data_IF_351027055470
#
_entry.id   IF_351027055470
#
_cell.length_a   1.000
_cell.length_b   1.000
_cell.length_c   1.000
_cell.angle_alpha   90.00
_cell.angle_beta   90.00
_cell.angle_gamma   90.00
#
_symmetry.space_group_name_H-M   'P 1'
#
loop_
_entity.id
_entity.type
_entity.pdbx_description
1 polymer ?
#
# COMPACT_ATOMS: atom_id res chain seq x y z
N UNK A 1 -22.34 -13.37 -77.32
CA UNK A 1 -21.24 -12.85 -75.87
C UNK A 1 -22.00 -12.41 -74.94
N UNK A 2 -21.94 -13.62 -73.89
CA UNK A 2 -23.21 -12.78 -72.91
C UNK A 2 -22.10 -12.89 -71.37
N UNK A 3 -21.65 -11.73 -71.01
CA UNK A 3 -21.17 -11.46 -70.08
C UNK A 3 -22.09 -11.72 -68.42
N UNK A 4 -21.49 -12.92 -67.85
CA UNK A 4 -22.09 -13.38 -66.49
C UNK A 4 -21.26 -12.16 -65.39
N UNK A 5 -22.34 -11.27 -64.99
CA UNK A 5 -21.79 -10.54 -63.58
C UNK A 5 -22.14 -11.89 -62.95
N UNK A 6 -21.11 -11.97 -61.76
CA UNK A 6 -21.02 -12.61 -60.66
C UNK A 6 -21.32 -11.77 -59.84
N UNK A 7 -22.60 -11.67 -59.32
CA UNK A 7 -22.84 -11.14 -57.75
C UNK A 7 -22.25 -11.76 -56.41
N UNK A 8 -20.98 -10.79 -56.02
CA UNK A 8 -20.52 -11.41 -55.42
C UNK A 8 -21.77 -10.95 -53.59
N UNK A 9 -22.20 -11.77 -53.13
CA UNK A 9 -23.01 -11.67 -51.76
C UNK A 9 -21.91 -11.39 -50.96
N UNK A 10 -21.73 -10.42 -50.34
CA UNK A 10 -21.20 -9.95 -49.20
C UNK A 10 -22.38 -10.29 -48.05
N UNK A 11 -21.95 -11.38 -47.21
CA UNK A 11 -22.29 -12.04 -45.90
C UNK A 11 -21.99 -10.95 -44.96
N UNK A 12 -23.34 -9.35 -44.91
CA UNK A 12 -23.05 -8.82 -44.00
C UNK A 12 -23.29 -9.59 -42.58
N UNK A 13 -22.24 -9.70 -41.44
CA UNK A 13 -22.23 -10.22 -40.18
C UNK A 13 -23.21 -9.68 -39.35
N UNK A 14 -24.62 -10.34 -39.34
CA UNK A 14 -25.58 -9.47 -38.29
C UNK A 14 -25.13 -9.36 -36.68
N UNK A 15 -24.49 -7.72 -36.77
CA UNK A 15 -24.34 -7.25 -35.12
C UNK A 15 -25.07 -7.93 -34.38
N UNK A 16 -24.32 -8.42 -33.27
CA UNK A 16 -25.82 -9.01 -32.06
C UNK A 16 -26.16 -7.16 -31.46
N UNK A 17 -27.45 -7.92 -31.44
CA UNK A 17 -28.40 -6.52 -30.92
C UNK A 17 -27.54 -6.17 -29.51
N UNK A 18 -27.55 -4.64 -29.57
CA UNK A 18 -27.22 -3.34 -28.56
C UNK A 18 -27.78 -4.23 -27.14
N UNK A 19 -28.76 -4.40 -27.03
CA UNK A 19 -29.08 -4.86 -25.51
C UNK A 19 -27.86 -6.17 -24.87
N UNK A 20 -27.68 -6.82 -26.06
CA UNK A 20 -26.20 -8.33 -26.00
C UNK A 20 -25.40 -7.87 -25.35
N UNK A 21 -24.75 -6.83 -26.58
CA UNK A 21 -23.48 -6.50 -26.22
C UNK A 21 -23.15 -5.27 -25.56
N UNK A 22 -24.07 -4.68 -25.00
CA UNK A 22 -23.61 -3.34 -23.56
C UNK A 22 -23.35 -4.57 -22.42
N UNK A 23 -25.09 -5.10 -21.66
CA UNK A 23 -24.37 -5.96 -21.15
C UNK A 23 -23.15 -6.81 -20.93
N UNK A 24 -22.87 -7.33 -22.08
CA UNK A 24 -21.33 -8.41 -22.10
C UNK A 24 -20.22 -7.84 -22.23
N UNK A 25 -20.16 -6.22 -22.39
CA UNK A 25 -18.81 -5.12 -22.18
C UNK A 25 -18.86 -5.00 -20.76
N UNK A 26 -20.09 -4.60 -20.41
CA UNK A 26 -20.07 -4.31 -19.23
C UNK A 26 -19.53 -5.60 -17.93
N UNK A 27 -19.70 -6.74 -17.94
CA UNK A 27 -19.12 -7.63 -17.56
C UNK A 27 -17.84 -8.31 -17.67
N UNK A 28 -17.16 -8.12 -19.34
CA UNK A 28 -15.66 -8.02 -19.09
C UNK A 28 -15.12 -7.05 -18.81
N UNK A 29 -15.70 -5.75 -18.35
CA UNK A 29 -15.20 -4.66 -17.88
C UNK A 29 -14.75 -5.00 -16.32
N UNK A 30 -15.94 -5.04 -15.65
CA UNK A 30 -15.79 -5.28 -14.34
C UNK A 30 -15.19 -6.66 -14.31
N UNK A 31 -14.87 -8.25 -14.89
CA UNK A 31 -13.77 -8.82 -14.89
C UNK A 31 -12.36 -8.11 -14.88
N UNK A 32 -12.47 -7.42 -15.81
CA UNK A 32 -10.84 -6.83 -16.21
C UNK A 32 -10.28 -6.05 -15.16
N UNK A 33 -11.37 -4.95 -14.62
CA UNK A 33 -10.87 -4.46 -13.14
C UNK A 33 -10.63 -5.39 -11.64
N UNK A 34 -11.40 -6.54 -11.89
CA UNK A 34 -10.98 -7.49 -10.83
C UNK A 34 -9.97 -8.11 -11.14
N UNK A 35 -9.97 -8.61 -11.63
CA UNK A 35 -8.45 -9.19 -12.71
C UNK A 35 -7.31 -8.09 -12.24
N UNK A 36 -7.19 -6.89 -12.11
CA UNK A 36 -6.27 -6.46 -12.09
C UNK A 36 -6.17 -5.82 -10.75
N UNK A 37 -6.99 -5.28 -9.88
CA UNK A 37 -7.18 -4.95 -8.74
C UNK A 37 -6.52 -6.33 -7.37
N UNK A 38 -6.73 -7.19 -8.07
CA UNK A 38 -6.69 -8.80 -7.20
C UNK A 38 -5.18 -8.69 -7.70
N UNK A 39 -4.03 -8.99 -9.07
CA UNK A 39 -3.66 -9.71 -9.34
C UNK A 39 -2.24 -8.34 -9.46
N UNK A 40 -2.33 -7.29 -9.95
CA UNK A 40 -1.79 -6.27 -10.78
C UNK A 40 -0.91 -4.97 -9.56
N UNK A 41 -2.43 -4.59 -8.85
CA UNK A 41 -2.31 -2.99 -8.17
C UNK A 41 -3.82 -2.57 -7.90
N UNK A 42 -3.81 -2.23 -7.05
CA UNK A 42 -4.87 -1.28 -6.28
C UNK A 42 -4.54 0.04 -5.92
N UNK A 43 -5.72 0.68 -5.73
CA UNK A 43 -5.84 2.73 -5.43
C UNK A 43 -6.19 1.99 -3.98
N UNK A 44 -5.27 3.61 -2.79
CA UNK A 44 -5.53 3.08 -1.51
C UNK A 44 -5.89 4.83 -1.37
N UNK A 45 -6.41 4.82 -0.33
CA UNK A 45 -6.76 6.22 0.20
C UNK A 45 -5.88 6.29 1.55
N UNK A 46 -5.28 7.78 1.90
CA UNK A 46 -4.95 7.70 3.03
C UNK A 46 -5.13 8.70 4.09
N UNK A 47 -5.64 7.98 5.27
CA UNK A 47 -6.78 8.32 6.11
C UNK A 47 -6.00 8.71 7.45
N UNK A 48 -4.47 8.92 7.83
CA UNK A 48 -3.95 9.44 8.50
C UNK A 48 -2.64 10.00 8.25
N UNK A 49 -2.06 10.95 9.01
CA UNK A 49 -0.70 11.59 9.10
C UNK A 49 0.50 10.77 9.59
N UNK A 50 0.33 9.39 9.26
CA UNK A 50 1.81 8.64 10.02
C UNK A 50 2.50 8.75 9.08
N UNK A 51 2.47 8.98 7.77
CA UNK A 51 3.46 9.14 6.19
C UNK A 51 3.75 10.30 6.08
N UNK A 52 3.30 11.42 6.60
CA UNK A 52 3.84 12.88 6.46
C UNK A 52 5.51 13.04 6.75
N UNK A 53 5.37 14.00 5.86
CA UNK A 53 5.26 14.62 4.68
C UNK A 53 5.32 13.58 3.52
N UNK A 54 5.79 12.16 3.40
CA UNK A 54 5.69 11.60 1.91
C UNK A 54 4.67 11.62 1.71
N UNK A 55 3.36 11.01 2.40
CA UNK A 55 2.00 10.92 1.99
C UNK A 55 1.56 11.35 2.80
N UNK A 56 0.37 12.52 2.46
CA UNK A 56 -0.68 13.28 3.30
C UNK A 56 -1.81 12.94 3.60
N UNK A 57 -2.48 12.75 4.61
CA UNK A 57 -3.44 12.27 5.02
C UNK A 57 -4.40 12.96 6.82
N UNK A 58 -5.49 12.96 6.58
CA UNK A 58 -5.55 13.46 7.91
C UNK A 58 -6.88 13.53 8.18
N UNK A 59 -7.61 13.12 9.31
CA UNK A 59 -9.24 12.86 9.54
C UNK A 59 -9.90 13.66 9.10
N UNK A 60 -10.87 13.68 8.26
CA UNK A 60 -12.26 14.36 7.44
C UNK A 60 -11.42 15.47 6.10
N UNK A 61 -10.00 15.07 6.27
CA UNK A 61 -9.52 15.89 4.96
C UNK A 61 -9.52 14.73 3.73
N UNK A 62 -8.84 15.58 2.53
CA UNK A 62 -8.93 14.61 1.30
C UNK A 62 -7.48 14.25 0.87
N UNK A 63 -7.33 12.90 1.68
CA UNK A 63 -6.36 12.24 1.75
C UNK A 63 -5.85 12.14 0.52
N UNK A 64 -4.24 11.73 0.35
CA UNK A 64 -3.63 10.98 -0.91
C UNK A 64 -4.36 9.98 -1.18
N UNK A 65 -4.24 9.68 -2.66
CA UNK A 65 -4.42 8.24 -3.23
C UNK A 65 -3.63 7.84 -4.11
N UNK A 66 -3.21 6.60 -3.17
CA UNK A 66 -1.89 6.00 -3.98
C UNK A 66 -2.30 4.90 -4.24
N UNK A 67 -1.39 4.16 -5.79
CA UNK A 67 -1.18 3.19 -6.82
C UNK A 67 -0.10 2.06 -5.78
N UNK A 68 -0.43 1.26 -4.82
CA UNK A 68 0.04 -0.04 -5.04
C UNK A 68 -0.03 -0.98 -5.79
N UNK A 69 0.97 -0.94 -6.29
CA UNK A 69 1.73 -2.15 -6.96
C UNK A 69 1.66 -3.96 -6.05
N UNK A 70 1.00 -4.44 -6.51
CA UNK A 70 1.44 -6.15 -5.92
C UNK A 70 2.26 -6.90 -6.65
N UNK A 71 2.61 -6.59 -8.06
CA UNK A 71 3.76 -7.77 -9.03
C UNK A 71 4.81 -7.84 -8.37
N UNK A 72 5.64 -6.50 -7.78
CA UNK A 72 6.80 -6.24 -7.13
C UNK A 72 7.04 -7.26 -6.43
N UNK A 73 6.42 -7.81 -5.60
CA UNK A 73 6.73 -8.80 -4.39
C UNK A 73 6.47 -10.19 -4.83
N UNK A 74 5.92 -10.78 -5.81
CA UNK A 74 6.05 -11.96 -6.29
C UNK A 74 7.12 -12.33 -7.24
N UNK A 75 7.99 -11.23 -7.22
CA UNK A 75 9.37 -11.46 -7.54
C UNK A 75 10.51 -10.85 -7.37
N UNK A 76 10.69 -10.68 -5.89
CA UNK A 76 11.36 -9.85 -5.39
C UNK A 76 10.65 -9.32 -3.35
N UNK A 77 11.98 -9.22 -2.67
CA UNK A 77 11.19 -9.04 -1.18
C UNK A 77 11.12 -7.40 -0.93
N UNK A 78 10.57 -7.09 -0.31
CA UNK A 78 10.61 -5.25 0.28
C UNK A 78 11.82 -5.14 0.81
N UNK A 79 12.35 -4.34 0.33
CA UNK A 79 13.55 -3.91 0.50
C UNK A 79 13.73 -2.78 1.59
N UNK A 80 14.50 -1.87 2.41
CA UNK A 80 15.09 -0.99 3.17
C UNK A 80 14.54 0.35 2.32
N UNK A 81 13.21 0.93 2.68
CA UNK A 81 13.47 2.29 1.68
C UNK A 81 12.08 2.03 1.32
N UNK A 82 11.46 0.88 1.02
CA UNK A 82 10.12 0.86 0.84
C UNK A 82 9.50 1.17 1.44
N UNK A 83 8.25 2.06 0.37
CA UNK A 83 6.91 2.40 1.30
C UNK A 83 6.13 1.23 1.16
N UNK A 84 5.55 0.25 2.10
CA UNK A 84 4.57 -0.72 1.80
C UNK A 84 2.66 -0.76 2.26
N UNK A 85 2.00 -1.21 1.82
CA UNK A 85 0.68 -1.55 2.56
C UNK A 85 1.28 -3.00 2.64
N UNK A 86 0.66 -3.19 4.12
CA UNK A 86 0.43 -4.42 4.91
C UNK A 86 -1.19 -4.35 6.01
N UNK A 87 -1.39 -5.57 6.03
CA UNK A 87 -2.32 -5.90 6.47
C UNK A 87 -1.78 -5.80 8.39
N UNK A 88 -2.52 -4.83 9.53
CA UNK A 88 -1.35 -5.22 10.70
C UNK A 88 -1.83 -6.53 11.21
N UNK A 89 -0.79 -6.97 11.71
CA UNK A 89 -1.22 -7.90 12.87
C UNK A 89 -2.53 -8.22 13.59
N UNK A 90 -2.62 -9.51 14.25
CA UNK A 90 -3.75 -9.24 14.55
C UNK A 90 -3.55 -8.22 16.24
N UNK A 91 -2.05 -8.52 16.33
CA UNK A 91 -1.91 -7.19 17.70
C UNK A 91 -1.97 -6.04 17.92
N UNK A 92 -1.93 -5.63 16.64
CA UNK A 92 -2.11 -3.99 16.16
C UNK A 92 -3.17 -3.77 15.67
N UNK A 93 -4.79 -4.53 15.38
CA UNK A 93 -5.89 -4.48 15.50
C UNK A 93 -6.76 -3.82 16.63
N UNK A 94 -6.21 -3.67 17.81
CA UNK A 94 -6.70 -3.30 18.62
C UNK A 94 -7.47 -2.11 18.75
N UNK A 95 -9.45 -2.52 18.41
CA UNK A 95 -9.92 -0.98 18.44
C UNK A 95 -10.08 -0.73 17.02
N UNK A 96 -9.93 -1.71 15.99
CA UNK A 96 -10.65 -1.27 14.60
C UNK A 96 -12.01 -1.61 14.33
N UNK A 97 -12.65 -0.89 13.87
CA UNK A 97 -14.12 -1.23 13.90
C UNK A 97 -14.30 -0.99 12.47
N UNK A 98 -14.71 -2.25 11.95
CA UNK A 98 -15.67 -2.65 10.72
C UNK A 98 -16.39 -1.32 10.10
N UNK A 99 -15.95 -0.50 8.96
CA UNK A 99 -16.75 0.52 7.96
C UNK A 99 -17.64 -0.03 7.32
N UNK A 100 -18.27 -1.31 7.66
CA UNK A 100 -19.43 -1.96 7.25
C UNK A 100 -20.40 -1.90 7.60
N UNK A 101 -21.86 -1.57 7.05
CA UNK A 101 -22.80 -1.66 7.48
C UNK A 101 -23.65 -2.84 8.46
N UNK A 102 -24.36 -2.82 9.47
CA UNK A 102 -24.62 -3.86 10.29
C UNK A 102 -25.90 -4.27 9.75
N UNK A 103 -26.54 -4.15 8.10
CA UNK A 103 -27.29 -4.24 7.49
C UNK A 103 -26.74 -5.38 6.82
N UNK A 104 -27.03 -6.38 6.65
CA UNK A 104 -26.61 -7.45 5.72
C UNK A 104 -26.79 -7.69 4.29
N UNK A 105 -27.87 -6.77 4.37
CA UNK A 105 -27.71 -6.62 2.69
C UNK A 105 -27.11 -5.24 1.91
N UNK A 106 -26.78 -4.29 2.81
CA UNK A 106 -25.87 -3.30 2.36
C UNK A 106 -24.34 -3.64 2.73
N UNK A 107 -24.06 -4.58 3.77
CA UNK A 107 -22.67 -5.23 3.65
C UNK A 107 -22.43 -6.02 2.57
N UNK A 108 -23.38 -6.70 1.86
CA UNK A 108 -23.35 -7.58 0.62
C UNK A 108 -22.98 -6.43 -0.58
N UNK A 109 -23.66 -5.38 -0.36
CA UNK A 109 -23.21 -4.62 -2.01
C UNK A 109 -22.23 -4.10 -1.16
N UNK A 110 -21.53 -3.47 -0.16
CA UNK A 110 -20.70 -2.36 0.12
C UNK A 110 -19.11 -3.62 -0.21
N UNK A 111 -19.14 -5.04 0.17
CA UNK A 111 -18.44 -6.25 -0.48
C UNK A 111 -18.27 -6.35 -1.79
N UNK A 112 -19.36 -6.87 -2.16
CA UNK A 112 -19.42 -6.70 -3.91
C UNK A 112 -18.57 -5.01 -4.23
N UNK A 113 -18.79 -4.15 -3.77
CA UNK A 113 -18.56 -2.45 -3.92
C UNK A 113 -16.88 -3.01 -3.72
N UNK A 114 -16.44 -3.19 -3.05
CA UNK A 114 -14.98 -3.83 -2.25
C UNK A 114 -14.12 -4.05 -3.52
N UNK A 115 -14.72 -5.13 -3.74
CA UNK A 115 -14.17 -6.12 -4.67
C UNK A 115 -13.82 -5.73 -5.99
N UNK A 116 -14.51 -4.37 -6.80
CA UNK A 116 -14.76 -3.63 -7.65
C UNK A 116 -13.69 -2.81 -7.70
N UNK A 117 -13.63 -1.92 -6.01
CA UNK A 117 -12.85 -0.82 -5.70
C UNK A 117 -13.54 0.17 -6.17
N UNK A 118 -14.87 0.27 -5.67
CA UNK A 118 -15.81 0.90 -5.90
C UNK A 118 -15.88 1.86 -4.13
N UNK A 119 -15.87 0.94 -3.09
CA UNK A 119 -15.98 0.83 -1.66
C UNK A 119 -14.65 0.95 -1.37
N UNK A 120 -14.11 1.44 -0.48
CA UNK A 120 -12.45 0.73 0.60
C UNK A 120 -13.07 -0.32 0.99
N UNK A 121 -11.77 -0.88 1.20
CA UNK A 121 -11.50 -2.36 1.60
C UNK A 121 -12.29 -1.96 3.19
N UNK A 122 -12.37 -3.19 4.08
CA UNK A 122 -13.20 -3.69 5.06
C UNK A 122 -11.81 -4.20 5.95
N UNK A 123 -10.52 -3.69 5.87
CA UNK A 123 -9.54 -4.32 6.23
C UNK A 123 -8.42 -3.48 7.45
N UNK A 124 -7.89 -3.76 7.77
CA UNK A 124 -6.67 -3.18 8.64
C UNK A 124 -5.18 -2.50 7.99
N UNK A 125 -5.36 -2.29 7.16
CA UNK A 125 -4.25 -2.04 5.90
C UNK A 125 -3.83 -0.83 6.31
N UNK A 126 -2.33 -0.72 6.44
CA UNK A 126 -1.45 0.05 7.22
C UNK A 126 -0.94 0.45 5.81
N UNK A 127 0.09 1.69 5.75
CA UNK A 127 1.22 2.15 5.33
C UNK A 127 1.99 2.72 6.11
N UNK A 128 2.94 2.17 6.10
CA UNK A 128 4.62 2.51 6.77
C UNK A 128 5.58 2.19 5.57
N UNK A 129 6.91 2.74 6.14
CA UNK A 129 8.39 2.66 5.39
C UNK A 129 9.05 1.10 6.11
N UNK A 130 10.04 0.11 5.39
CA UNK A 130 10.42 -0.78 5.59
C UNK A 130 11.59 0.04 6.01
N UNK A 131 12.23 -0.04 7.31
CA UNK A 131 13.34 0.60 7.68
C UNK A 131 14.66 -0.67 7.99
N UNK A 132 14.25 -1.97 8.40
CA UNK A 132 15.08 -2.78 8.37
C UNK A 132 14.27 -4.86 7.99
N UNK A 133 14.77 -5.51 7.39
CA UNK A 133 14.39 -6.94 6.99
C UNK A 133 15.18 -7.60 8.02
N UNK A 134 14.78 -9.03 7.81
CA UNK A 134 15.54 -10.62 8.38
C UNK A 134 16.50 -10.28 8.36
N UNK A 135 17.49 -10.79 9.73
CA UNK A 135 18.33 -10.94 9.94
C UNK A 135 18.93 -9.17 10.52
N UNK A 136 18.67 -8.73 10.19
CA UNK A 136 19.33 -6.89 10.68
C UNK A 136 19.27 -6.50 12.07
N UNK A 137 19.47 -6.16 12.81
CA UNK A 137 19.18 -5.64 13.78
C UNK A 137 19.39 -4.01 14.22
N UNK A 138 17.75 -3.52 14.54
CA UNK A 138 17.38 -2.19 14.12
C UNK A 138 16.88 -1.37 15.83
N UNK A 139 17.78 -0.38 15.91
CA UNK A 139 17.63 0.38 17.70
C UNK A 139 18.96 0.57 18.01
N UNK A 140 18.46 1.75 19.20
CA UNK A 140 19.56 2.40 19.28
C UNK A 140 19.47 3.91 18.31
N UNK A 141 20.40 4.84 19.66
CA UNK A 141 20.91 5.93 18.75
C UNK A 141 22.00 6.33 18.76
N UNK A 142 22.26 6.91 17.27
CA UNK A 142 23.69 7.33 17.00
C UNK A 142 24.01 8.79 18.09
N UNK A 143 25.32 9.12 18.07
CA UNK A 143 25.34 10.42 18.83
C UNK A 143 24.84 11.38 18.34
N UNK A 144 23.90 11.10 16.63
CA UNK A 144 23.73 13.14 16.25
C UNK A 144 21.83 12.88 16.09
N UNK A 145 21.76 11.75 17.30
CA UNK A 145 20.03 10.91 17.33
C UNK A 145 19.73 10.25 16.10
N UNK A 146 20.24 10.04 15.21
CA UNK A 146 19.71 9.04 14.10
C UNK A 146 19.27 7.72 14.68
N UNK A 147 18.31 7.03 13.94
CA UNK A 147 18.15 5.53 14.34
C UNK A 147 19.46 4.86 13.56
N UNK A 148 19.69 3.87 14.65
CA UNK A 148 21.01 2.63 14.25
C UNK A 148 20.03 1.45 13.79
N UNK A 149 20.82 0.78 12.47
CA UNK A 149 20.63 -0.64 11.90
C UNK A 149 21.75 -1.48 11.48
N UNK A 150 21.97 -2.47 12.38
CA UNK A 150 23.37 -3.56 12.45
C UNK A 150 24.33 -2.43 13.10
N UNK A 151 23.89 -1.28 13.91
CA UNK A 151 25.31 -0.50 14.44
C UNK A 151 25.31 1.14 13.90
N UNK A 152 25.09 0.70 12.49
CA UNK A 152 25.40 1.89 11.50
C UNK A 152 24.25 2.74 11.64
N UNK A 153 24.25 4.43 11.23
CA UNK A 153 23.31 5.42 11.58
C UNK A 153 22.63 5.20 10.19
N UNK A 154 21.42 5.54 10.21
CA UNK A 154 20.60 5.06 9.00
C UNK A 154 20.72 6.09 7.88
N UNK A 155 20.52 6.12 6.92
CA UNK A 155 20.45 7.44 6.14
C UNK A 155 18.63 7.42 5.54
N UNK A 156 18.14 8.99 6.31
CA UNK A 156 16.83 8.89 5.99
C UNK A 156 16.19 10.27 5.12
N UNK A 157 17.06 10.44 4.04
CA UNK A 157 16.25 11.51 3.24
C UNK A 157 15.06 12.37 3.03
N UNK A 158 13.81 11.13 3.35
CA UNK A 158 13.15 11.76 3.38
C UNK A 158 11.92 12.13 4.45
N UNK A 159 13.06 12.37 5.42
CA UNK A 159 12.84 13.27 6.92
C UNK A 159 13.06 14.47 6.73
N UNK A 160 13.86 14.55 6.17
CA UNK A 160 14.76 16.43 5.68
C UNK A 160 13.79 17.21 6.29
N UNK A 161 12.44 17.20 5.44
CA UNK A 161 11.33 18.31 5.42
C UNK A 161 11.08 18.52 6.63
N UNK A 162 11.55 17.89 8.04
CA UNK A 162 10.76 18.43 9.33
C UNK A 162 12.21 17.87 10.20
N UNK A 163 13.65 18.97 10.03
CA UNK A 163 14.47 18.33 11.13
C UNK A 163 14.39 18.13 12.44
N UNK A 164 13.08 19.02 13.15
CA UNK A 164 12.92 18.34 14.38
C UNK A 164 12.40 17.20 14.92
N UNK A 165 11.93 16.60 13.60
CA UNK A 165 10.89 15.24 13.62
C UNK A 165 12.56 13.83 13.43
N UNK A 166 13.66 14.41 12.49
CA UNK A 166 14.91 13.65 12.57
C UNK A 166 15.85 13.22 13.94
N UNK A 167 15.72 14.15 14.31
CA UNK A 167 16.71 13.64 15.77
C UNK A 167 15.88 14.21 16.92
N UNK A 168 14.69 13.50 16.73
CA UNK A 168 14.02 13.42 18.49
C UNK A 168 14.40 11.77 18.99
N UNK A 169 14.97 11.89 19.93
CA UNK A 169 15.52 10.78 20.59
C UNK A 169 14.35 9.51 20.52
N UNK A 170 13.19 10.04 20.81
CA UNK A 170 12.00 8.65 21.08
C UNK A 170 11.90 8.57 19.92
N UNK A 171 12.65 8.39 18.80
CA UNK A 171 12.09 8.09 17.71
C UNK A 171 13.47 6.80 17.35
N UNK A 172 14.45 6.52 17.80
CA UNK A 172 15.65 5.71 18.25
C UNK A 172 15.34 5.57 19.27
N UNK A 173 14.90 5.68 20.55
CA UNK A 173 15.37 5.28 21.80
C UNK A 173 14.56 3.91 22.40
N UNK A 174 14.97 3.21 21.77
CA UNK A 174 13.88 1.81 21.84
C UNK A 174 15.47 0.76 21.58
N UNK A 175 15.32 -0.77 22.61
CA UNK A 175 16.27 -1.47 22.81
C UNK A 175 16.40 -2.25 21.40
N UNK A 176 17.46 -2.29 20.82
CA UNK A 176 17.90 -3.16 19.74
C UNK A 176 16.58 -4.37 19.68
N UNK A 177 16.07 -4.58 18.14
CA UNK A 177 15.77 -5.84 17.83
C UNK A 177 16.01 -6.58 16.64
N UNK A 178 16.44 -7.68 16.99
CA UNK A 178 16.96 -8.45 15.59
C UNK A 178 15.13 -8.93 14.30
N UNK A 179 15.07 -8.55 14.03
CA UNK A 179 13.87 -8.48 12.71
C UNK A 179 14.37 -10.32 12.30
N UNK A 180 13.47 -11.18 12.84
CA UNK A 180 13.64 -12.39 12.09
C UNK A 180 13.59 -12.67 10.66
N UNK A 181 13.84 -13.64 10.02
CA UNK A 181 13.80 -13.64 8.93
C UNK A 181 12.30 -14.12 8.28
N UNK A 182 12.25 -13.20 6.96
CA UNK A 182 10.85 -12.77 6.67
C UNK A 182 9.59 -12.16 7.28
N UNK A 183 10.61 -11.21 8.11
CA UNK A 183 9.82 -10.26 8.70
C UNK A 183 10.20 -8.77 8.68
N UNK A 184 9.82 -7.94 8.39
CA UNK A 184 10.05 -6.39 8.52
C UNK A 184 9.54 -5.49 9.48
N UNK A 185 10.97 -4.49 10.12
CA UNK A 185 10.35 -3.41 11.10
C UNK A 185 10.30 -2.37 10.06
N UNK A 186 9.25 -2.02 10.23
CA UNK A 186 8.15 -0.46 9.83
C UNK A 186 7.99 0.45 10.68
N UNK A 187 7.93 1.68 9.83
CA UNK A 187 8.17 2.87 10.76
C UNK A 187 7.41 4.03 9.56
N UNK A 188 6.49 4.74 10.35
CA UNK A 188 6.18 6.02 10.09
C UNK A 188 7.16 6.96 9.50
N UNK A 189 6.83 7.38 8.72
CA UNK A 189 7.44 8.88 7.99
C UNK A 189 7.34 10.11 8.96
N UNK A 190 6.08 10.24 9.63
CA UNK A 190 5.61 11.15 10.95
C UNK A 190 6.50 10.37 11.95
N UNK A 191 7.67 10.08 12.48
CA UNK A 191 8.25 9.81 14.03
C UNK A 191 7.59 10.14 14.83
N UNK A 192 6.97 11.44 15.23
CA UNK A 192 6.22 11.88 16.57
C UNK A 192 4.72 11.43 15.98
N UNK A 193 4.22 10.72 14.94
CA UNK A 193 2.21 10.59 15.62
C UNK A 193 2.12 9.79 13.99
N UNK A 194 2.88 8.62 14.75
CA UNK A 194 2.95 7.28 14.05
C UNK A 194 2.56 5.76 15.10
N UNK A 195 2.08 4.88 15.03
CA UNK A 195 1.48 4.00 15.58
C UNK A 195 2.52 3.07 14.76
N UNK A 196 3.15 2.33 14.83
CA UNK A 196 3.97 1.66 13.70
C UNK A 196 5.09 0.35 14.98
N UNK A 197 5.77 -0.29 14.12
CA UNK A 197 6.38 -1.23 15.26
C UNK A 197 7.22 -0.94 16.78
N UNK A 198 7.94 -0.08 17.13
CA UNK A 198 7.97 0.71 17.97
C UNK A 198 6.91 0.82 18.90
N UNK A 199 5.85 1.07 18.54
CA UNK A 199 4.35 0.63 19.51
C UNK A 199 3.86 -0.74 19.74
N UNK A 200 4.37 -1.55 18.91
CA UNK A 200 4.16 -3.21 19.40
C UNK A 200 5.40 -4.55 19.67
N UNK A 201 6.29 -3.27 20.14
CA UNK A 201 7.38 -4.46 20.41
C UNK A 201 7.61 -5.34 21.40
N UNK A 202 5.95 -5.58 22.06
CA UNK A 202 5.24 -6.53 23.15
C UNK A 202 4.71 -7.61 22.62
N UNK A 203 4.67 -7.65 21.26
CA UNK A 203 3.34 -8.14 21.09
C UNK A 203 4.50 -9.64 20.50
N UNK A 204 3.38 -10.35 19.71
CA UNK A 204 3.88 -12.55 19.72
C UNK A 204 5.04 -12.21 18.25
N UNK A 205 5.01 -10.96 17.63
CA UNK A 205 5.99 -10.35 16.32
C UNK A 205 6.58 -9.98 16.84
N UNK A 206 7.13 -9.49 17.74
CA UNK A 206 8.09 -8.44 18.60
C UNK A 206 7.97 -6.99 18.00
N UNK A 207 6.87 -6.57 17.31
CA UNK A 207 6.96 -5.39 16.24
C UNK A 207 7.15 -5.45 15.09
N UNK A 208 7.51 -6.27 14.63
CA UNK A 208 8.01 -7.28 13.37
C UNK A 208 6.74 -7.35 12.12
N UNK A 209 6.27 -7.20 11.31
CA UNK A 209 5.53 -7.78 10.26
C UNK A 209 5.61 -8.51 9.23
N UNK A 210 5.00 -9.55 9.25
CA UNK A 210 5.85 -10.92 8.58
C UNK A 210 5.12 -10.25 6.89
N UNK A 211 5.97 -11.38 6.18
CA UNK A 211 6.13 -11.10 4.89
C UNK A 211 4.74 -11.00 4.11
N UNK A 212 3.87 -12.20 4.91
CA UNK A 212 2.64 -12.61 4.34
C UNK A 212 1.43 -11.68 4.39
N UNK A 213 1.64 -10.44 5.23
CA UNK A 213 1.03 -9.41 5.70
C UNK A 213 1.37 -8.35 4.58
N UNK A 214 2.60 -8.52 3.63
CA UNK A 214 3.01 -7.02 3.05
C UNK A 214 1.66 -7.49 1.87
N UNK A 215 0.85 -6.81 1.54
CA UNK A 215 0.02 -6.32 0.36
C UNK A 215 0.63 -5.93 -1.19
N UNK A 216 1.43 -4.68 -0.79
CA UNK A 216 2.11 -4.57 -1.99
C UNK A 216 3.07 -3.41 -1.81
N UNK A 217 4.01 -2.63 -2.61
CA UNK A 217 4.71 -1.55 -2.59
C UNK A 217 3.89 -0.27 -3.18
N UNK A 218 4.19 0.70 -2.60
CA UNK A 218 3.43 2.19 -2.66
C UNK A 218 4.65 2.47 -3.91
N UNK A 219 3.95 2.69 -4.79
CA UNK A 219 4.67 3.38 -6.33
C UNK A 219 4.35 5.05 -6.57
N UNK A 220 3.60 5.06 -6.70
CA UNK A 220 2.75 6.69 -6.79
C UNK A 220 1.97 7.27 -6.10
N UNK A 221 1.47 8.13 -6.14
CA UNK A 221 0.76 9.34 -5.63
C UNK A 221 -0.30 9.60 -6.88
N UNK A 222 -1.64 9.02 -7.12
CA UNK A 222 -2.30 9.57 -8.49
C UNK A 222 -3.02 10.67 -7.94
N UNK A 223 -3.97 11.20 -6.40
CA UNK A 223 -4.56 12.27 -6.69
C UNK A 223 -3.86 12.58 -4.73
N UNK A 224 -4.20 14.04 -4.69
CA UNK A 224 -5.25 15.15 -5.52
C UNK A 224 -4.28 15.39 -6.62
N UNK A 225 -4.57 15.90 -7.99
CA UNK A 225 -3.48 16.03 -9.38
C UNK A 225 -2.30 17.42 -8.75
N UNK A 226 -2.44 18.01 -8.02
CA UNK A 226 -1.23 18.44 -7.03
C UNK A 226 -0.26 18.42 -6.19
N UNK A 227 -0.70 16.91 -6.10
CA UNK A 227 0.38 15.78 -5.72
C UNK A 227 1.11 14.75 -6.24
N UNK A 228 0.46 14.31 -7.94
CA UNK A 228 0.73 13.66 -8.44
C UNK A 228 2.27 13.31 -8.39
N UNK A 229 2.55 11.88 -8.55
CA UNK A 229 4.63 12.05 -8.19
C UNK A 229 4.57 10.13 -7.77
N UNK A 230 5.51 10.02 -8.05
CA UNK A 230 6.34 8.30 -7.54
C UNK A 230 6.97 8.91 -6.48
N UNK A 231 6.40 7.69 -5.42
CA UNK A 231 7.12 7.80 -4.12
C UNK A 231 8.27 7.28 -3.87
N UNK A 232 9.53 8.26 -3.55
CA UNK A 232 11.04 7.41 -3.63
C UNK A 232 10.39 6.35 -2.65
N UNK A 233 11.56 5.60 -2.80
CA UNK A 233 12.37 4.39 -2.28
C UNK A 233 13.51 4.21 -2.52
N UNK A 234 14.32 5.78 -1.48
CA UNK A 234 15.95 5.84 -1.31
C UNK A 234 16.39 4.10 -0.80
N UNK A 235 17.65 3.98 -0.78
CA UNK A 235 18.60 2.57 -0.22
C UNK A 235 19.10 3.88 0.83
N UNK A 236 18.59 3.06 1.98
CA UNK A 236 18.72 3.76 3.50
C UNK A 236 19.71 2.96 3.90
N UNK A 237 19.99 2.20 3.85
CA UNK A 237 21.45 1.13 3.99
C UNK A 237 22.77 0.95 3.56
N UNK A 238 22.31 2.26 2.22
CA UNK A 238 23.88 2.28 1.53
C UNK A 238 24.66 3.38 2.36
N UNK A 239 24.99 2.68 3.52
CA UNK A 239 26.19 3.47 4.45
C UNK A 239 27.66 2.79 4.34
#
# INVERSE_FOLDING_TARGET
>A
MGGGRRDARTTGKKGQPWYIEIPLLVVIALVLVFVFQTFVGRVYQIPSESMEPTLHGCAGCTGDRIFVDKISYRFGDPQPGDVVVFEGPDSWNQGYQSIRSDNPVIRTLQDIGGVIGIVPPDQNDMVKRVVAVGGQTVGGCSPDGGLLVDGEPLDEPYLNAEPALERNPLNCAFGPVTVPEGNYWVMGDNRGNSADSRFHMGDEFQGTVPEENIIGKVRAIILPFSRIGTVPSPDINAG
#
